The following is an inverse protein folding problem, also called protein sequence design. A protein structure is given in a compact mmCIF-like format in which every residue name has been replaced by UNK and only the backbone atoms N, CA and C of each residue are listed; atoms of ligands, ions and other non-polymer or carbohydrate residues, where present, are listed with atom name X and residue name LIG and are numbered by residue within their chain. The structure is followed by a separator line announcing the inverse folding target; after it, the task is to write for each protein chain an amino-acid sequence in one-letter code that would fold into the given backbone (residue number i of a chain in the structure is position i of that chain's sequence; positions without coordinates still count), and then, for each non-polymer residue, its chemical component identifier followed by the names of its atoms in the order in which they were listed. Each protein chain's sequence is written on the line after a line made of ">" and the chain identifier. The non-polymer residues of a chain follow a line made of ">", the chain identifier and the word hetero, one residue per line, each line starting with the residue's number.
data_IF_045845101645
#
_entry.id   IF_045845101645
#
_cell.length_a   1.000
_cell.length_b   1.000
_cell.length_c   1.000
_cell.angle_alpha   90.00
_cell.angle_beta   90.00
_cell.angle_gamma   90.00
#
_symmetry.space_group_name_H-M   'P 1'
#
loop_
_entity.id
_entity.type
_entity.pdbx_description
1 polymer ?
#
# COMPACT_ATOMS: atom_id res chain seq x y z
N UNK A 1 11.46 35.17 58.92
CA UNK A 1 10.37 34.22 58.63
C UNK A 1 11.42 33.87 56.52
N UNK A 2 11.77 33.16 56.66
CA UNK A 2 12.51 32.29 55.85
C UNK A 2 12.25 31.55 54.36
N UNK A 3 11.72 32.22 53.18
CA UNK A 3 11.22 31.88 52.22
C UNK A 3 11.83 30.66 51.49
N UNK A 4 11.85 29.93 51.57
CA UNK A 4 12.75 29.08 50.48
C UNK A 4 12.32 29.17 49.49
N UNK A 5 13.55 29.61 48.49
CA UNK A 5 12.88 29.38 46.55
C UNK A 5 13.50 27.62 46.67
N UNK A 6 12.70 27.11 46.29
CA UNK A 6 13.00 25.68 45.37
C UNK A 6 13.71 25.83 43.81
N UNK A 7 15.14 25.34 43.81
CA UNK A 7 15.60 25.52 42.77
C UNK A 7 15.43 24.24 42.22
N UNK A 8 14.46 24.38 40.70
CA UNK A 8 14.25 23.09 39.58
C UNK A 8 15.99 22.83 39.40
N UNK A 9 16.48 21.65 39.53
CA UNK A 9 17.41 20.59 39.05
C UNK A 9 17.22 21.02 37.54
N UNK A 10 18.14 21.47 36.29
CA UNK A 10 18.34 21.41 34.97
C UNK A 10 17.51 19.68 34.38
N UNK A 11 16.36 19.08 33.68
CA UNK A 11 16.27 18.07 33.54
C UNK A 11 17.62 17.91 32.53
N UNK A 12 18.12 16.54 33.06
CA UNK A 12 19.23 15.62 31.59
C UNK A 12 18.60 15.62 30.51
N UNK A 13 18.70 16.41 29.38
CA UNK A 13 18.88 16.71 27.89
C UNK A 13 19.19 15.29 27.80
N UNK A 14 18.54 14.33 26.87
CA UNK A 14 19.69 13.06 26.64
C UNK A 14 20.64 12.83 26.09
N UNK A 15 21.50 12.73 26.55
CA UNK A 15 22.84 12.93 25.56
C UNK A 15 22.66 12.05 24.64
N UNK A 16 22.97 12.81 23.81
CA UNK A 16 22.66 12.23 22.11
C UNK A 16 23.83 11.35 21.48
N UNK A 17 24.06 10.20 22.43
CA UNK A 17 24.83 8.93 22.22
C UNK A 17 23.75 8.05 20.82
N UNK A 18 24.39 8.27 19.91
CA UNK A 18 23.93 6.92 19.27
C UNK A 18 23.61 5.85 19.61
N UNK A 19 22.62 5.20 19.35
CA UNK A 19 22.22 3.84 19.35
C UNK A 19 22.95 2.79 19.33
N UNK A 20 23.51 2.93 18.14
CA UNK A 20 25.04 2.09 17.43
C UNK A 20 24.35 1.69 16.28
N UNK A 21 24.93 0.34 15.20
CA UNK A 21 23.95 -0.21 14.29
C UNK A 21 23.28 -1.59 14.82
N UNK A 22 22.24 -2.00 14.86
CA UNK A 22 21.52 -2.96 15.36
C UNK A 22 22.86 -4.41 15.20
N UNK A 23 22.71 -5.63 16.00
CA UNK A 23 23.02 -6.41 15.56
C UNK A 23 22.40 -7.59 14.96
N UNK A 24 23.05 -8.41 13.91
CA UNK A 24 22.06 -10.11 13.08
C UNK A 24 21.02 -10.27 13.63
N UNK A 25 21.07 -10.67 15.19
CA UNK A 25 20.19 -11.04 16.00
C UNK A 25 18.90 -10.25 15.86
N UNK A 26 19.23 -8.89 16.24
CA UNK A 26 18.32 -7.66 16.52
C UNK A 26 17.49 -7.23 15.26
N UNK A 27 18.53 -7.28 14.11
CA UNK A 27 18.03 -6.95 12.70
C UNK A 27 16.33 -8.03 12.34
N UNK A 28 16.98 -9.64 12.88
CA UNK A 28 16.28 -10.28 12.24
C UNK A 28 14.80 -10.51 12.94
N UNK A 29 15.16 -10.33 14.71
CA UNK A 29 13.58 -9.57 15.69
C UNK A 29 13.03 -8.84 15.08
N UNK A 30 13.53 -7.55 14.71
CA UNK A 30 12.83 -6.24 13.98
C UNK A 30 11.96 -7.28 12.57
N UNK A 31 12.63 -7.89 11.99
CA UNK A 31 12.51 -8.14 10.28
C UNK A 31 11.27 -9.23 10.91
N UNK A 32 11.41 -10.55 11.81
CA UNK A 32 10.35 -11.23 12.43
C UNK A 32 8.65 -10.34 12.99
N UNK A 33 8.89 -9.50 13.86
CA UNK A 33 8.18 -8.49 14.05
C UNK A 33 7.04 -7.89 13.01
N UNK A 34 8.02 -7.72 11.84
CA UNK A 34 6.80 -6.95 10.62
C UNK A 34 6.49 -8.07 10.21
N UNK A 35 6.67 -9.41 9.73
CA UNK A 35 6.20 -10.37 9.06
C UNK A 35 5.49 -10.65 9.80
N UNK A 36 5.62 -11.11 11.21
CA UNK A 36 4.40 -11.59 11.53
C UNK A 36 3.33 -10.55 12.15
N UNK A 37 3.03 -9.52 11.85
CA UNK A 37 2.40 -8.14 12.10
C UNK A 37 1.30 -7.99 10.90
N UNK A 38 2.20 -8.23 9.71
CA UNK A 38 1.91 -7.58 8.60
C UNK A 38 1.79 -8.38 7.17
N UNK A 39 1.95 -9.52 7.43
CA UNK A 39 2.15 -10.78 6.39
C UNK A 39 3.42 -10.24 5.24
N UNK A 40 4.11 -9.24 5.78
CA UNK A 40 4.88 -8.69 4.47
C UNK A 40 6.46 -7.99 5.37
N UNK A 41 7.44 -8.66 4.40
CA UNK A 41 8.66 -8.61 4.98
C UNK A 41 9.41 -6.79 4.34
N UNK A 42 9.90 -6.23 5.14
CA UNK A 42 10.83 -5.43 4.41
C UNK A 42 11.42 -5.57 3.03
N UNK A 43 11.59 -5.39 1.71
CA UNK A 43 12.06 -5.58 0.58
C UNK A 43 13.66 -6.08 0.94
N UNK A 44 14.20 -6.88 0.40
CA UNK A 44 15.54 -6.99 -0.31
C UNK A 44 16.60 -5.76 -0.16
N UNK A 45 16.22 -5.07 -0.75
CA UNK A 45 17.08 -3.73 -1.29
C UNK A 45 16.96 -2.71 0.24
N UNK A 46 16.15 -3.00 1.10
CA UNK A 46 15.92 -1.91 2.23
C UNK A 46 15.95 -3.05 3.20
N UNK A 47 16.18 -4.14 3.44
CA UNK A 47 17.70 -5.41 4.10
C UNK A 47 18.24 -4.65 4.85
N UNK A 48 19.44 -4.15 4.02
CA UNK A 48 20.89 -4.02 4.29
C UNK A 48 21.04 -2.93 5.18
N UNK A 49 19.91 -1.48 5.06
CA UNK A 49 19.83 -0.45 5.42
C UNK A 49 18.45 -0.03 6.80
N UNK A 50 18.29 -1.43 7.52
CA UNK A 50 17.32 -1.33 8.53
C UNK A 50 16.82 -0.62 9.66
N UNK A 51 18.69 -0.92 9.78
CA UNK A 51 19.35 0.32 11.10
C UNK A 51 19.25 1.36 10.90
N UNK A 52 19.93 2.24 9.63
CA UNK A 52 20.00 3.74 9.18
C UNK A 52 18.03 4.25 9.04
N UNK A 53 17.89 3.19 8.81
CA UNK A 53 16.50 4.03 8.65
C UNK A 53 15.63 3.97 9.56
N UNK A 54 15.94 2.79 10.44
CA UNK A 54 15.21 3.14 12.10
C UNK A 54 15.86 4.12 12.82
N UNK A 55 16.89 4.61 12.40
CA UNK A 55 18.00 5.16 13.53
C UNK A 55 17.00 6.39 14.16
N UNK A 56 16.13 7.49 13.48
CA UNK A 56 15.26 8.51 13.43
C UNK A 56 14.28 7.96 14.70
N UNK A 57 13.85 6.48 14.72
CA UNK A 57 12.96 5.94 15.75
C UNK A 57 13.57 5.53 17.16
N UNK A 58 14.75 5.31 16.77
CA UNK A 58 15.47 3.96 17.96
C UNK A 58 16.50 5.24 18.61
N UNK A 59 16.73 5.96 18.14
CA UNK A 59 17.13 7.07 18.97
C UNK A 59 16.54 7.66 20.18
N UNK A 60 15.26 7.30 20.37
CA UNK A 60 14.47 7.66 21.57
C UNK A 60 14.64 6.41 22.56
N UNK A 61 15.40 5.39 21.91
CA UNK A 61 15.82 4.29 23.22
C UNK A 61 17.26 4.59 23.57
N UNK A 62 17.18 3.78 24.93
CA UNK A 62 18.77 3.41 25.41
C UNK A 62 19.56 2.30 24.94
N UNK A 63 18.46 1.71 23.85
CA UNK A 63 19.04 0.09 23.43
C UNK A 63 18.68 -0.54 22.58
N UNK A 64 19.04 -1.08 21.12
CA UNK A 64 18.05 -1.77 20.20
C UNK A 64 17.40 -2.96 20.69
N UNK A 65 17.65 -3.37 21.98
CA UNK A 65 16.84 -4.74 22.79
C UNK A 65 16.06 -3.84 23.78
N UNK A 66 15.61 -2.60 23.82
CA UNK A 66 14.59 -1.42 24.63
C UNK A 66 13.69 -1.51 23.20
N UNK A 67 14.24 -0.73 22.04
CA UNK A 67 13.53 -0.73 21.00
C UNK A 67 12.94 -1.51 20.51
N UNK A 68 13.36 -2.98 20.65
CA UNK A 68 12.78 -4.33 19.99
C UNK A 68 11.76 -4.57 21.29
N UNK A 69 11.77 -4.46 22.40
CA UNK A 69 10.96 -4.63 23.27
C UNK A 69 9.82 -3.81 23.27
N UNK A 70 9.60 -2.63 23.11
CA UNK A 70 8.88 -1.69 23.00
C UNK A 70 8.19 -1.84 21.28
N UNK A 71 8.49 -2.63 20.52
CA UNK A 71 7.75 -3.29 18.99
C UNK A 71 6.69 -4.29 19.29
N UNK A 72 5.76 -3.99 19.85
CA UNK A 72 4.73 -4.77 20.76
C UNK A 72 3.77 -4.65 19.83
N UNK A 73 3.00 -6.16 19.89
CA UNK A 73 1.46 -6.22 18.76
C UNK A 73 0.81 -4.90 18.86
N UNK A 74 0.45 -4.44 17.67
CA UNK A 74 -0.40 -2.96 18.01
C UNK A 74 -0.18 -1.87 18.34
N UNK A 75 1.41 -1.90 19.30
CA UNK A 75 1.76 -0.74 19.22
C UNK A 75 1.94 0.83 18.55
N UNK A 76 1.48 1.88 18.31
CA UNK A 76 2.35 2.71 18.27
C UNK A 76 3.40 2.38 16.84
N UNK A 77 4.35 2.59 17.93
CA UNK A 77 5.94 2.28 17.42
C UNK A 77 6.26 1.24 16.43
N UNK A 78 5.56 -0.02 16.44
CA UNK A 78 5.44 -0.74 15.18
C UNK A 78 4.78 -0.56 14.07
N UNK A 79 3.50 -0.02 13.91
CA UNK A 79 3.64 0.87 13.13
C UNK A 79 3.98 2.04 12.30
N UNK A 80 5.08 2.52 12.94
CA UNK A 80 5.78 3.74 12.54
C UNK A 80 7.49 2.83 12.03
N UNK A 81 7.10 2.06 12.78
CA UNK A 81 8.25 0.46 11.72
C UNK A 81 8.08 0.31 10.48
N UNK A 82 6.48 -0.18 10.48
CA UNK A 82 5.99 -0.60 9.09
C UNK A 82 5.99 0.31 8.02
N UNK A 83 5.46 1.63 8.63
CA UNK A 83 5.34 2.78 7.92
C UNK A 83 6.82 3.19 6.73
N UNK A 84 7.81 2.79 7.93
CA UNK A 84 9.33 3.12 7.16
C UNK A 84 10.04 2.26 6.08
N UNK A 85 9.45 0.54 6.82
CA UNK A 85 9.97 -0.06 6.16
C UNK A 85 9.72 -0.92 4.57
N UNK A 86 8.15 -1.00 4.77
CA UNK A 86 7.68 -1.64 3.80
C UNK A 86 7.36 -0.43 2.90
N UNK A 87 7.68 -1.21 1.36
CA UNK A 87 7.63 -0.28 0.29
C UNK A 87 6.71 0.34 -0.45
N UNK A 88 6.48 1.33 -1.04
CA UNK A 88 4.83 1.56 -1.45
C UNK A 88 5.48 2.42 -2.87
N UNK A 89 6.80 2.24 -3.91
CA UNK A 89 6.98 2.51 -4.68
C UNK A 89 6.08 2.24 -5.61
N UNK A 90 5.09 2.84 -5.87
CA UNK A 90 3.95 3.12 -7.00
C UNK A 90 3.96 4.12 -7.90
N UNK A 91 4.28 3.75 -9.35
CA UNK A 91 3.33 5.04 -10.22
C UNK A 91 1.91 5.22 -10.88
N UNK A 92 1.72 5.89 -11.55
CA UNK A 92 0.60 6.29 -12.28
C UNK A 92 0.86 5.03 -13.56
N UNK A 93 -0.19 4.34 -13.72
CA UNK A 93 -0.55 3.36 -15.07
C UNK A 93 1.03 2.04 -14.71
N UNK A 94 1.14 1.65 -13.75
CA UNK A 94 2.25 0.62 -13.42
C UNK A 94 1.74 -0.65 -14.28
N UNK A 95 2.46 -1.03 -15.19
CA UNK A 95 2.22 -2.24 -15.77
C UNK A 95 0.92 -1.81 -16.88
N UNK A 96 1.15 -0.94 -18.21
CA UNK A 96 0.20 -0.45 -18.77
C UNK A 96 -0.63 -1.25 -19.93
N UNK A 97 0.25 -2.53 -19.79
CA UNK A 97 -1.29 -3.74 -20.23
C UNK A 97 -1.83 -4.22 -19.97
N UNK A 98 -2.51 -3.93 -18.44
CA UNK A 98 -3.31 -4.46 -17.59
C UNK A 98 -4.54 -3.24 -17.81
N UNK A 99 -3.77 -1.80 -17.46
CA UNK A 99 -4.86 -1.04 -17.63
C UNK A 99 -4.96 -1.16 -19.27
N UNK A 100 -4.84 -1.68 -20.27
CA UNK A 100 -5.24 -2.14 -21.81
C UNK A 100 -6.33 -2.71 -21.25
N UNK A 101 -6.18 -4.18 -20.45
CA UNK A 101 -7.23 -5.27 -20.46
C UNK A 101 -8.29 -4.54 -19.71
N UNK A 102 -7.83 -3.83 -18.56
CA UNK A 102 -9.47 -2.87 -17.55
C UNK A 102 -9.72 -2.07 -18.41
N UNK A 103 -9.69 -1.52 -19.51
CA UNK A 103 -10.25 -0.32 -20.54
C UNK A 103 -11.28 -1.65 -21.51
N UNK A 104 -10.76 -2.56 -21.88
CA UNK A 104 -11.88 -3.56 -22.69
C UNK A 104 -12.91 -4.44 -21.68
N UNK A 105 -12.50 -4.73 -20.16
CA UNK A 105 -12.98 -5.09 -19.38
C UNK A 105 -14.65 -4.39 -18.67
N UNK A 106 -14.11 -3.27 -18.23
CA UNK A 106 -14.85 -2.53 -17.63
C UNK A 106 -16.23 -1.98 -18.44
N UNK A 107 -16.40 -1.53 -19.59
CA UNK A 107 -17.69 -1.87 -20.40
C UNK A 107 -18.60 -3.11 -20.71
N UNK A 108 -18.10 -4.27 -20.54
CA UNK A 108 -18.94 -5.87 -20.36
C UNK A 108 -19.50 -5.62 -18.62
N UNK A 109 -18.97 -5.09 -17.52
CA UNK A 109 -19.72 -5.18 -16.13
C UNK A 109 -20.94 -4.81 -16.71
N UNK A 110 -22.05 -5.14 -15.99
CA UNK A 110 -23.21 -4.21 -15.90
C UNK A 110 -23.20 -3.40 -14.76
N UNK A 111 -24.08 -2.33 -14.69
CA UNK A 111 -24.20 -1.32 -13.95
C UNK A 111 -23.10 -0.37 -13.22
N UNK A 112 -23.11 -0.19 -12.16
CA UNK A 112 -21.31 0.10 -11.43
C UNK A 112 -20.67 -0.66 -10.98
N UNK A 113 -19.07 -0.30 -11.53
CA UNK A 113 -18.52 -1.63 -11.11
C UNK A 113 -17.88 -1.23 -9.85
N UNK A 114 -17.62 -1.98 -9.07
CA UNK A 114 -16.77 -2.30 -7.38
C UNK A 114 -15.85 -2.88 -7.57
N UNK A 115 -14.87 -2.21 -7.45
CA UNK A 115 -13.51 -2.59 -7.03
C UNK A 115 -12.71 -2.06 -6.08
N UNK A 116 -12.03 -3.03 -5.47
CA UNK A 116 -10.79 -3.20 -4.50
C UNK A 116 -9.49 -3.10 -5.22
N UNK A 117 -9.01 -1.95 -4.57
CA UNK A 117 -7.53 -1.32 -4.55
C UNK A 117 -6.67 -2.27 -3.37
N UNK A 118 -6.09 -3.16 -3.38
CA UNK A 118 -5.89 -3.19 -1.99
C UNK A 118 -3.94 -3.40 -2.28
N UNK A 119 -3.54 -3.02 -0.69
CA UNK A 119 -1.88 -2.17 -1.16
C UNK A 119 -1.68 -1.09 -2.19
N UNK A 120 -2.78 -0.20 -2.00
CA UNK A 120 -2.66 1.03 -2.68
C UNK A 120 -2.05 1.88 -2.40
N UNK A 121 -0.72 1.90 -1.81
CA UNK A 121 0.10 2.83 -1.33
C UNK A 121 -0.21 4.05 -1.55
N UNK A 122 0.35 4.92 -1.96
CA UNK A 122 0.16 6.65 -2.15
C UNK A 122 -1.35 7.15 -3.11
N UNK A 123 -1.74 5.81 -3.93
CA UNK A 123 -3.01 5.97 -4.46
C UNK A 123 -2.80 6.00 -6.07
N UNK A 124 -1.34 6.16 -6.41
CA UNK A 124 -1.37 6.41 -8.10
C UNK A 124 -2.11 5.17 -8.43
N UNK A 125 -2.25 3.96 -8.68
CA UNK A 125 -3.00 2.87 -8.70
C UNK A 125 -4.66 3.31 -9.00
N UNK A 126 -5.22 3.19 -7.87
CA UNK A 126 -6.89 3.57 -7.52
C UNK A 126 -7.02 5.29 -8.47
N UNK A 127 -6.27 5.57 -8.51
CA UNK A 127 -6.67 7.24 -9.49
C UNK A 127 -6.49 6.55 -11.15
N UNK A 128 -5.27 5.73 -11.21
CA UNK A 128 -5.09 5.21 -12.41
C UNK A 128 -6.48 4.41 -12.89
N UNK A 129 -7.54 3.57 -12.23
CA UNK A 129 -7.76 2.63 -12.38
C UNK A 129 -9.22 3.74 -12.46
N UNK A 130 -9.55 4.70 -11.89
CA UNK A 130 -10.72 5.76 -11.91
C UNK A 130 -10.50 6.60 -13.13
N UNK A 131 -9.30 7.22 -13.62
CA UNK A 131 -9.07 7.89 -14.72
C UNK A 131 -9.60 6.60 -16.18
N UNK A 132 -8.99 5.36 -16.41
CA UNK A 132 -9.65 4.63 -16.88
C UNK A 132 -10.78 4.38 -17.18
N UNK A 133 -11.51 4.05 -15.74
CA UNK A 133 -12.99 3.97 -15.91
C UNK A 133 -13.77 5.41 -16.64
N UNK A 134 -13.57 6.79 -16.20
CA UNK A 134 -13.76 8.09 -16.68
C UNK A 134 -13.07 7.59 -18.60
N UNK A 135 -12.52 7.48 -18.74
CA UNK A 135 -12.27 7.09 -20.52
C UNK A 135 -13.28 6.46 -21.03
N UNK A 136 -13.31 5.45 -20.52
CA UNK A 136 -14.49 4.41 -20.87
C UNK A 136 -15.83 5.25 -20.51
N UNK A 137 -16.19 6.30 -20.09
CA UNK A 137 -17.81 6.53 -19.04
C UNK A 137 -18.05 5.47 -18.78
N UNK A 138 -17.78 4.52 -17.44
CA UNK A 138 -17.90 3.54 -16.67
C UNK A 138 -18.06 4.42 -15.20
N UNK A 139 -18.98 3.96 -14.63
CA UNK A 139 -18.88 4.62 -13.02
C UNK A 139 -18.73 3.53 -12.60
N UNK A 140 -17.96 3.69 -11.37
CA UNK A 140 -17.14 3.22 -10.49
C UNK A 140 -17.38 3.59 -9.11
N UNK A 141 -17.13 2.11 -8.08
CA UNK A 141 -16.76 2.48 -6.41
C UNK A 141 -15.74 2.05 -6.42
N UNK A 142 -14.31 2.66 -6.04
CA UNK A 142 -13.10 2.16 -5.80
C UNK A 142 -12.81 1.69 -4.21
N UNK A 143 -12.66 1.16 -3.66
CA UNK A 143 -12.24 0.94 -2.49
C UNK A 143 -10.96 0.71 -1.93
N UNK A 144 -9.51 1.68 -1.73
CA UNK A 144 -8.28 1.51 -2.41
C UNK A 144 -7.51 1.79 -0.75
N UNK A 145 -7.08 0.50 -0.57
CA UNK A 145 -6.64 0.37 0.82
C UNK A 145 -5.06 0.26 1.15
N UNK A 146 -4.92 0.64 1.97
CA UNK A 146 -3.05 0.45 2.91
C UNK A 146 -3.28 0.13 3.94
N UNK A 147 -1.55 -0.04 4.28
CA UNK A 147 -1.17 -0.28 5.99
C UNK A 147 -0.54 0.87 6.65
N UNK A 148 -0.11 2.15 5.46
CA UNK A 148 0.78 3.07 5.62
C UNK A 148 -0.24 4.24 6.25
N UNK A 149 -0.15 4.69 6.76
CA UNK A 149 -1.32 5.57 7.23
C UNK A 149 -0.98 7.11 6.49
N UNK A 150 0.25 7.28 6.40
CA UNK A 150 1.21 8.36 5.68
C UNK A 150 0.91 8.19 4.23
N UNK A 151 1.09 7.29 3.48
CA UNK A 151 0.63 6.75 2.08
C UNK A 151 -0.75 7.18 1.96
N UNK A 152 -1.47 6.61 2.87
CA UNK A 152 -3.05 7.38 2.40
C UNK A 152 -2.92 8.47 2.74
N UNK A 153 -2.79 9.29 3.58
CA UNK A 153 -2.98 10.88 3.37
C UNK A 153 -2.55 11.63 2.26
N UNK A 154 -1.13 10.99 1.92
CA UNK A 154 -0.96 11.21 0.60
C UNK A 154 -1.70 11.17 -0.56
N UNK A 155 -2.00 10.01 -0.42
CA UNK A 155 -3.20 9.07 -1.33
C UNK A 155 -4.87 10.34 -1.40
N UNK A 156 -5.37 10.69 -0.25
CA UNK A 156 -6.10 11.50 0.28
C UNK A 156 -6.53 12.80 -0.64
N UNK A 157 -4.72 13.57 -0.23
CA UNK A 157 -4.80 14.70 -0.93
C UNK A 157 -4.19 14.45 -2.62
N UNK A 158 -3.85 13.26 -3.28
CA UNK A 158 -4.16 13.41 -4.82
C UNK A 158 -3.03 14.65 -4.98
N UNK A 159 -1.72 14.87 -4.53
CA UNK A 159 -1.13 16.07 -4.77
C UNK A 159 0.61 15.28 -5.13
N UNK A 160 0.87 14.95 -6.49
CA UNK A 160 2.05 14.12 -6.22
C UNK A 160 3.33 15.39 -6.72
N UNK A 161 4.55 15.57 -6.51
CA UNK A 161 5.89 16.27 -7.36
C UNK A 161 5.84 15.62 -8.30
N UNK A 162 6.04 16.88 -9.60
CA UNK A 162 6.36 16.56 -10.61
C UNK A 162 7.35 16.09 -11.02
N UNK A 163 8.46 16.23 -10.13
CA UNK A 163 9.44 15.47 -10.26
C UNK A 163 9.43 13.89 -10.55
N UNK A 164 8.31 13.44 -9.77
CA UNK A 164 8.58 12.22 -9.41
C UNK A 164 7.81 11.56 -11.07
N UNK A 165 7.72 11.91 -11.55
CA UNK A 165 6.82 11.22 -12.78
C UNK A 165 7.93 10.90 -13.78
N UNK A 166 9.16 11.71 -14.33
CA UNK A 166 10.19 11.81 -15.24
C UNK A 166 10.41 10.40 -15.54
N UNK A 167 10.58 9.30 -14.37
CA UNK A 167 10.96 8.00 -14.28
C UNK A 167 9.80 6.91 -14.56
N UNK A 168 8.83 7.43 -14.76
CA UNK A 168 7.38 6.40 -14.24
C UNK A 168 7.04 6.06 -15.82
N UNK A 169 7.32 4.91 -16.11
CA UNK A 169 7.15 4.16 -17.88
C UNK A 169 5.55 4.07 -17.50
N UNK A 170 4.44 5.56 -17.74
CA UNK A 170 3.17 4.94 -17.47
C UNK A 170 2.55 4.65 -18.86
N UNK A 171 3.67 4.22 -20.28
CA UNK A 171 3.21 4.12 -21.62
C UNK A 171 2.54 5.52 -22.54
N UNK A 172 2.83 6.22 -23.26
CA UNK A 172 2.45 6.88 -24.19
C UNK A 172 1.00 7.72 -24.69
N UNK A 173 0.23 6.41 -24.08
CA UNK A 173 -1.32 6.34 -24.54
C UNK A 173 -1.83 6.96 -23.65
N UNK A 174 -1.68 6.70 -22.01
CA UNK A 174 -2.21 7.38 -20.25
C UNK A 174 -1.67 8.00 -19.87
N UNK A 175 -0.64 9.28 -20.93
CA UNK A 175 0.31 10.19 -20.47
C UNK A 175 -0.90 11.42 -20.58
N UNK A 176 -1.37 11.10 -21.61
CA UNK A 176 -2.90 12.14 -22.32
C UNK A 176 -4.12 11.88 -21.11
N UNK A 177 -4.27 10.52 -20.59
CA UNK A 177 -5.73 10.63 -19.51
C UNK A 177 -4.84 11.19 -18.06
N UNK A 178 -3.93 11.39 -17.49
CA UNK A 178 -3.28 12.12 -16.45
C UNK A 178 -2.85 13.48 -17.17
N UNK A 179 -3.10 14.08 -18.14
CA UNK A 179 -3.26 15.41 -18.43
C UNK A 179 -4.52 15.98 -17.99
N UNK A 180 -5.45 15.15 -18.65
CA UNK A 180 -6.62 15.56 -18.73
C UNK A 180 -7.61 15.71 -17.17
N UNK A 181 -6.82 14.71 -16.23
CA UNK A 181 -7.67 14.55 -15.18
C UNK A 181 -6.52 15.02 -13.64
N UNK A 182 -5.90 15.63 -14.33
CA UNK A 182 -4.92 16.60 -13.28
C UNK A 182 -4.62 17.99 -13.73
N UNK A 183 -3.73 19.19 -12.71
CA UNK A 183 -3.41 20.15 -13.09
C UNK A 183 -1.97 20.10 -12.36
N UNK A 184 -1.06 20.88 -13.34
CA UNK A 184 0.10 21.29 -12.58
C UNK A 184 0.08 22.78 -11.61
N UNK A 185 0.46 22.62 -10.57
CA UNK A 185 -0.01 23.89 -9.74
C UNK A 185 1.95 24.03 -9.13
N UNK A 186 2.07 24.96 -9.11
CA UNK A 186 3.45 25.60 -8.58
C UNK A 186 3.09 26.23 -6.78
N UNK A 187 3.42 25.31 -5.64
CA UNK A 187 3.55 25.83 -4.61
C UNK A 187 5.28 26.25 -4.04
N UNK A 188 5.61 27.17 -3.68
CA UNK A 188 6.87 27.17 -2.64
C UNK A 188 7.78 26.64 -3.68
N UNK A 189 7.92 26.65 -5.21
CA UNK A 189 8.58 27.01 -5.82
C UNK A 189 8.60 25.20 -6.40
N UNK A 190 8.17 24.81 -5.82
CA UNK A 190 7.99 22.74 -6.22
C UNK A 190 6.63 23.21 -6.94
N UNK A 191 6.62 22.21 -8.02
CA UNK A 191 5.89 21.72 -9.26
C UNK A 191 5.18 20.27 -8.82
N UNK A 192 3.72 20.61 -8.25
CA UNK A 192 3.08 19.57 -8.37
C UNK A 192 1.85 19.03 -9.21
N UNK A 193 1.25 18.03 -9.65
CA UNK A 193 0.49 17.36 -10.17
C UNK A 193 -0.62 16.75 -8.84
N UNK A 194 -1.71 17.67 -9.23
CA UNK A 194 -2.94 17.28 -8.71
C UNK A 194 -4.12 17.06 -9.40
N UNK A 195 -4.75 15.75 -8.54
CA UNK A 195 -5.93 14.84 -9.15
C UNK A 195 -7.03 15.87 -9.16
N UNK A 196 -7.84 15.17 -10.35
CA UNK A 196 -8.93 16.17 -10.47
C UNK A 196 -10.15 15.68 -9.14
N UNK A 197 -10.95 16.93 -8.80
CA UNK A 197 -11.72 16.10 -8.19
C UNK A 197 -12.69 14.93 -8.49
N UNK A 198 -13.43 15.10 -9.59
CA UNK A 198 -14.02 13.99 -10.02
C UNK A 198 -13.49 12.38 -9.97
N UNK A 199 -12.04 12.89 -10.04
CA UNK A 199 -11.46 11.40 -9.69
C UNK A 199 -11.35 10.79 -8.86
N UNK A 200 -11.56 11.93 -7.39
CA UNK A 200 -11.02 11.68 -6.44
C UNK A 200 -12.45 10.73 -6.00
N UNK A 201 -13.49 11.58 -6.17
CA UNK A 201 -14.97 11.49 -5.70
C UNK A 201 -15.09 9.75 -6.44
N UNK A 202 -14.97 9.00 -7.15
CA UNK A 202 -15.15 7.46 -7.17
C UNK A 202 -13.75 6.41 -6.29
N UNK A 203 -12.92 7.56 -5.60
CA UNK A 203 -11.90 6.81 -4.84
C UNK A 203 -12.53 6.57 -2.88
N UNK A 204 -12.75 5.76 -2.34
CA UNK A 204 -12.67 5.62 -0.78
C UNK A 204 -11.02 4.81 -0.44
N UNK A 205 -10.41 5.57 0.57
CA UNK A 205 -9.07 5.23 1.29
C UNK A 205 -9.17 5.16 2.01
N UNK A 206 -9.08 3.61 2.65
CA UNK A 206 -9.39 3.04 3.95
C UNK A 206 -7.78 1.87 4.76
N UNK A 207 -7.94 2.22 5.83
CA UNK A 207 -6.13 1.49 6.51
C UNK A 207 -6.92 0.11 6.69
N UNK A 208 -6.13 -0.93 5.61
CA UNK A 208 -6.09 -2.11 5.62
C UNK A 208 -4.90 -2.73 6.20
N UNK A 209 -4.88 -3.78 6.69
CA UNK A 209 -3.77 -4.64 7.25
C UNK A 209 -4.27 -6.04 6.62
N UNK A 210 -3.63 -6.44 5.42
CA UNK A 210 -3.88 -7.93 4.62
C UNK A 210 -3.89 -8.74 5.50
N UNK A 211 -3.18 -8.95 6.90
CA UNK A 211 -3.42 -10.21 7.56
C UNK A 211 -5.13 -10.13 8.52
N UNK A 212 -5.64 -9.05 8.19
CA UNK A 212 -6.92 -9.26 8.94
C UNK A 212 -7.96 -10.21 6.94
N UNK A 213 -7.53 -9.67 6.26
CA UNK A 213 -7.90 -10.57 4.94
C UNK A 213 -7.53 -12.16 5.11
N UNK A 214 -6.31 -12.43 5.50
CA UNK A 214 -6.03 -14.05 5.61
C UNK A 214 -6.84 -14.21 6.69
N UNK A 215 -6.93 -13.53 7.46
CA UNK A 215 -7.87 -14.56 8.95
C UNK A 215 -8.94 -14.44 8.78
N UNK A 216 -9.53 -13.88 7.27
CA UNK A 216 -11.06 -13.83 7.27
C UNK A 216 -11.84 -13.10 8.36
N UNK A 217 -11.16 -12.21 9.19
CA UNK A 217 -11.64 -10.84 9.98
C UNK A 217 -12.55 -9.96 8.80
N UNK A 218 -12.29 -9.71 7.87
CA UNK A 218 -12.48 -8.80 7.07
C UNK A 218 -13.94 -8.55 6.41
N UNK A 219 -14.77 -7.87 7.26
CA UNK A 219 -16.11 -7.63 6.13
C UNK A 219 -16.04 -5.81 5.55
N UNK A 220 -16.00 -5.98 4.28
CA UNK A 220 -15.75 -4.79 3.67
C UNK A 220 -17.12 -4.13 3.51
N UNK A 221 -17.30 -2.95 3.68
CA UNK A 221 -18.24 -1.93 3.93
C UNK A 221 -19.63 -2.61 2.32
N UNK A 222 -21.01 -2.28 3.08
CA UNK A 222 -21.97 -3.14 2.22
C UNK A 222 -22.01 -2.28 0.33
N UNK A 223 -21.28 -1.41 0.36
CA UNK A 223 -21.43 -0.85 -0.93
C UNK A 223 -19.93 -1.73 -1.94
N UNK A 224 -18.88 -2.32 -1.15
CA UNK A 224 -18.15 -2.80 -1.37
C UNK A 224 -17.55 -4.37 -1.45
N UNK A 225 -18.84 -4.62 -0.92
CA UNK A 225 -18.69 -6.10 -0.72
C UNK A 225 -19.14 -7.02 -2.58
N UNK A 226 -18.71 -8.05 -2.44
CA UNK A 226 -19.04 -8.73 -3.69
C UNK A 226 -18.34 -8.04 -4.72
N UNK A 227 -16.65 -7.67 -4.73
CA UNK A 227 -16.25 -6.87 -5.66
C UNK A 227 -16.17 -7.77 -7.35
N UNK A 228 -16.58 -6.97 -8.42
CA UNK A 228 -16.05 -7.44 -9.58
C UNK A 228 -14.94 -7.31 -10.06
N UNK A 229 -13.53 -6.14 -9.54
CA UNK A 229 -12.59 -6.43 -9.13
C UNK A 229 -11.73 -6.47 -8.21
N UNK A 230 -10.33 -6.88 -8.10
CA UNK A 230 -9.44 -6.89 -6.80
C UNK A 230 -8.14 -6.72 -7.54
N UNK A 231 -7.55 -5.63 -7.29
CA UNK A 231 -6.42 -5.67 -7.97
C UNK A 231 -5.37 -5.51 -6.49
N UNK A 232 -4.19 -6.84 -6.27
CA UNK A 232 -3.43 -7.02 -5.56
C UNK A 232 -1.71 -6.99 -5.71
N UNK A 233 -1.62 -6.02 -6.36
CA UNK A 233 -0.28 -6.04 -7.25
C UNK A 233 0.35 -5.68 -6.51
N UNK A 234 1.83 -5.97 -6.86
CA UNK A 234 3.13 -5.79 -6.55
C UNK A 234 3.33 -6.26 -4.76
N UNK A 235 2.94 -6.61 -4.02
CA UNK A 235 2.57 -6.50 -2.57
C UNK A 235 2.73 -8.36 -2.16
N UNK A 236 2.39 -9.02 -2.83
CA UNK A 236 2.76 -10.67 -2.47
C UNK A 236 4.18 -10.95 -2.86
N UNK A 237 5.16 -10.61 -3.54
CA UNK A 237 6.90 -10.49 -3.72
C UNK A 237 6.96 -10.39 -2.38
N UNK A 238 6.51 -9.84 -1.23
CA UNK A 238 7.11 -9.24 0.31
C UNK A 238 6.81 -10.48 1.16
N UNK A 239 5.68 -11.24 0.72
CA UNK A 239 5.25 -12.27 1.19
C UNK A 239 5.99 -14.08 1.08
N UNK A 240 5.59 -14.41 2.38
CA UNK A 240 6.10 -16.22 2.12
C UNK A 240 5.10 -16.73 1.39
N UNK A 241 5.52 -18.22 0.47
CA UNK A 241 4.33 -18.75 0.02
C UNK A 241 3.36 -19.13 0.63
N UNK A 242 3.07 -19.60 2.23
CA UNK A 242 2.39 -20.09 2.35
C UNK A 242 1.30 -18.60 2.89
N UNK A 243 1.88 -17.53 3.07
CA UNK A 243 1.31 -15.87 3.45
C UNK A 243 0.40 -15.68 2.02
N UNK A 244 1.21 -15.86 0.78
CA UNK A 244 0.55 -15.84 -0.19
C UNK A 244 -0.35 -16.58 -0.09
N UNK A 245 -0.49 -18.08 -0.18
CA UNK A 245 -1.76 -18.73 -0.56
C UNK A 245 -2.86 -18.45 0.52
N UNK A 246 -2.65 -18.24 1.76
CA UNK A 246 -3.47 -17.84 2.74
C UNK A 246 -4.29 -16.90 2.24
N UNK A 247 -3.41 -15.41 2.09
CA UNK A 247 -4.50 -14.47 1.27
C UNK A 247 -4.97 -14.50 0.04
N UNK A 248 -4.47 -15.01 -0.72
CA UNK A 248 -5.33 -15.26 -2.28
C UNK A 248 -6.40 -16.23 -2.31
N UNK A 249 -6.60 -17.47 -1.21
CA UNK A 249 -7.38 -18.33 -1.07
C UNK A 249 -8.32 -17.49 -0.12
N UNK A 250 -8.09 -16.75 0.80
CA UNK A 250 -8.84 -16.18 1.84
C UNK A 250 -9.96 -14.82 0.68
N UNK A 251 -9.14 -14.66 -0.45
CA UNK A 251 -9.50 -13.64 -1.38
C UNK A 251 -10.59 -13.59 -1.72
N UNK A 252 -10.02 -15.00 -2.60
CA UNK A 252 -10.81 -15.84 -3.22
C UNK A 252 -11.75 -16.81 -3.29
N UNK A 253 -12.10 -17.14 -2.06
CA UNK A 253 -13.06 -17.77 -1.39
C UNK A 253 -14.46 -17.18 -0.60
N UNK A 254 -13.49 -16.23 -0.24
CA UNK A 254 -14.50 -15.28 1.01
C UNK A 254 -15.09 -13.88 0.16
N UNK A 255 -14.43 -13.00 -0.63
CA UNK A 255 -14.63 -11.82 -0.87
C UNK A 255 -15.16 -11.59 -2.52
N UNK A 256 -14.21 -12.44 -3.32
CA UNK A 256 -14.58 -12.63 -4.62
C UNK A 256 -16.26 -13.41 -5.58
N UNK A 257 -16.48 -13.16 -6.31
CA UNK A 257 -17.52 -13.95 -6.64
C UNK A 257 -17.65 -14.66 -7.78
N UNK A 258 -18.45 -15.58 -8.29
CA UNK A 258 -18.38 -16.10 -9.48
C UNK A 258 -18.10 -14.91 -10.70
N UNK A 259 -17.26 -14.78 -11.57
CA UNK A 259 -16.96 -13.37 -12.73
C UNK A 259 -16.41 -12.68 -12.31
N UNK A 260 -16.20 -12.48 -10.86
CA UNK A 260 -15.11 -11.44 -10.63
C UNK A 260 -13.24 -11.44 -10.97
N UNK A 261 -12.70 -10.42 -10.93
CA UNK A 261 -11.55 -10.73 -12.09
C UNK A 261 -10.41 -10.00 -10.81
N UNK A 262 -9.53 -10.80 -10.83
CA UNK A 262 -8.04 -10.53 -9.90
C UNK A 262 -6.89 -10.27 -10.80
N UNK A 263 -6.11 -9.03 -10.35
CA UNK A 263 -5.11 -8.22 -11.41
C UNK A 263 -3.94 -8.47 -10.06
N UNK A 264 -2.96 -9.20 -10.32
CA UNK A 264 -1.63 -9.75 -10.11
C UNK A 264 -0.67 -8.69 -10.44
N UNK A 265 0.75 -8.54 -9.91
CA UNK A 265 1.84 -7.97 -10.58
C UNK A 265 2.52 -8.92 -11.49
N UNK A 266 3.25 -8.34 -12.49
CA UNK A 266 3.65 -9.35 -13.71
C UNK A 266 4.33 -9.92 -13.34
N UNK A 267 5.26 -9.86 -12.28
CA UNK A 267 5.88 -10.96 -11.34
C UNK A 267 5.40 -12.20 -10.30
N UNK A 268 4.21 -11.79 -9.94
CA UNK A 268 3.31 -12.33 -9.34
C UNK A 268 2.39 -13.70 -9.48
N UNK A 269 2.81 -14.14 -11.18
CA UNK A 269 1.35 -15.12 -11.31
C UNK A 269 1.29 -16.58 -10.70
N UNK A 270 0.37 -17.17 -10.97
CA UNK A 270 -0.33 -17.85 -9.73
C UNK A 270 0.29 -19.54 -10.06
N UNK A 271 1.15 -19.56 -11.09
CA UNK A 271 1.68 -20.60 -11.27
C UNK A 271 2.13 -20.90 -10.36
N UNK A 272 2.00 -22.36 -9.46
CA UNK A 272 2.82 -22.65 -8.09
C UNK A 272 1.64 -22.75 -6.64
N UNK A 273 0.57 -21.99 -6.82
CA UNK A 273 -0.67 -21.55 -5.41
C UNK A 273 -1.80 -22.83 -5.79
N UNK A 274 -2.13 -23.67 -5.88
CA UNK A 274 -3.29 -24.54 -6.43
C UNK A 274 -4.62 -24.29 -6.39
N UNK A 275 -4.92 -22.66 -6.20
CA UNK A 275 -5.88 -21.86 -6.92
C UNK A 275 -6.96 -22.55 -7.75
N UNK A 276 -7.52 -23.53 -8.07
CA UNK A 276 -8.20 -24.19 -9.39
C UNK A 276 -9.37 -23.31 -9.90
N UNK A 277 -9.90 -22.51 -8.85
CA UNK A 277 -10.90 -21.94 -9.19
C UNK A 277 -10.75 -20.73 -9.81
N UNK A 278 -9.25 -20.33 -10.23
CA UNK A 278 -8.89 -18.88 -10.97
C UNK A 278 -8.66 -19.58 -12.48
N UNK A 279 -9.24 -19.33 -13.55
CA UNK A 279 -8.54 -19.31 -15.28
C UNK A 279 -7.80 -17.41 -15.68
N UNK A 280 -6.48 -17.73 -15.99
CA UNK A 280 -5.90 -16.56 -16.45
C UNK A 280 -5.83 -16.38 -17.52
N UNK A 281 -6.61 -15.14 -17.65
CA UNK A 281 -7.52 -14.73 -18.87
C UNK A 281 -6.44 -13.37 -19.81
N UNK A 282 -5.22 -13.01 -19.14
CA UNK A 282 -4.51 -11.51 -19.65
C UNK A 282 -3.55 -11.64 -19.08
N UNK A 283 -2.65 -10.34 -19.19
CA UNK A 283 -1.56 -9.74 -18.59
C UNK A 283 -1.22 -10.25 -16.44
N UNK A 284 -0.97 -11.13 -16.38
CA UNK A 284 -1.37 -11.23 -14.39
C UNK A 284 -2.82 -11.06 -14.61
N UNK A 285 -3.83 -11.15 -15.17
CA UNK A 285 -5.00 -11.06 -14.75
C UNK A 285 -6.04 -12.39 -14.87
N UNK A 286 -6.77 -12.86 -13.37
CA UNK A 286 -7.63 -13.77 -13.75
C UNK A 286 -8.83 -13.85 -13.37
N UNK A 287 -9.30 -14.57 -13.45
CA UNK A 287 -11.33 -14.45 -13.63
C UNK A 287 -11.37 -15.62 -12.98
N UNK A 288 -12.67 -15.27 -11.80
CA UNK A 288 -13.30 -16.57 -10.62
C UNK A 288 -14.27 -17.69 -12.05
N UNK A 289 -14.15 -18.99 -11.59
CA UNK A 289 -14.66 -19.23 -12.74
C UNK A 289 -15.71 -20.22 -11.68
N UNK A 290 -15.36 -20.77 -10.26
CA UNK A 290 -16.27 -21.04 -9.39
C UNK A 290 -15.87 -20.91 -7.91
#
# INVERSE_FOLDING_TARGET
>A
MQIRTHGREPGKEPSGESIGEPTKEELSTIIWRIEESYLSGPPKTVRPNIGRRLEGLASKFSSWRDFIKALRPGSQLLEDVANTLLNGKTYFFREPEQFRYLEGLLPTISGTSVILDLCCSDGREAYSIAMVAAKVGKPVKILATDIRKEALAQARKGEYLLSSFISEDCGLGYIKLLECYTRVENRDGKWYRVVHPSIKDGVTFEKLNLRHVANKHVKFPNEFENPDIVFLRNVLIYMSNDDRRTVLTALTENCMHVGSYLFLGATEGISLMGLSTLEHVGHSVYRKNK
#
